data_IF_922823403008
#
_entry.id   IF_922823403008
#
_cell.length_a   1.000
_cell.length_b   1.000
_cell.length_c   1.000
_cell.angle_alpha   90.00
_cell.angle_beta   90.00
_cell.angle_gamma   90.00
#
_symmetry.space_group_name_H-M   'P 1'
#
loop_
_entity.id
_entity.type
_entity.pdbx_description
1 polymer ?
#
# COMPACT_ATOMS: atom_id res chain seq x y z
N UNK A 1 -7.19 -44.56 14.02
CA UNK A 1 -6.54 -44.90 12.69
C UNK A 1 -5.27 -43.59 13.21
N UNK A 2 -4.15 -43.95 13.33
CA UNK A 2 -3.57 -43.21 13.70
C UNK A 2 -2.58 -43.33 12.21
N UNK A 3 -2.36 -41.95 12.20
CA UNK A 3 -1.28 -41.91 10.84
C UNK A 3 0.12 -41.21 11.27
N UNK A 4 1.26 -41.97 11.00
CA UNK A 4 2.16 -41.21 11.43
C UNK A 4 3.12 -40.47 11.23
N UNK A 5 3.09 -39.13 11.19
CA UNK A 5 4.17 -37.91 11.12
C UNK A 5 5.39 -39.11 12.05
N UNK A 6 6.68 -39.67 10.54
CA UNK A 6 7.79 -40.00 11.18
C UNK A 6 8.33 -38.56 11.06
N UNK A 7 9.52 -38.20 12.30
CA UNK A 7 10.53 -37.44 12.16
C UNK A 7 11.69 -37.36 11.25
N UNK A 8 11.69 -36.46 10.74
CA UNK A 8 13.04 -36.40 9.83
C UNK A 8 14.57 -36.05 10.60
N UNK A 9 15.51 -37.08 10.32
CA UNK A 9 16.94 -36.79 11.15
C UNK A 9 17.19 -35.48 10.64
N UNK A 10 17.64 -34.98 11.58
CA UNK A 10 18.77 -33.33 11.23
C UNK A 10 19.96 -33.99 10.36
N UNK A 11 20.30 -33.72 9.22
CA UNK A 11 21.56 -33.55 8.48
C UNK A 11 21.91 -34.40 7.36
N UNK A 12 21.10 -33.69 6.45
CA UNK A 12 22.17 -34.34 4.99
C UNK A 12 21.79 -33.10 3.74
N UNK A 13 22.73 -32.18 3.84
CA UNK A 13 22.56 -31.46 2.75
C UNK A 13 22.64 -31.87 1.22
N UNK A 14 21.27 -31.67 0.35
CA UNK A 14 21.04 -32.31 -0.62
C UNK A 14 22.38 -31.60 -1.79
N UNK A 15 23.54 -32.30 -2.50
CA UNK A 15 24.18 -32.02 -2.99
C UNK A 15 23.12 -31.37 -4.33
N UNK A 16 23.71 -30.64 -4.24
CA UNK A 16 23.80 -29.15 -5.50
C UNK A 16 23.18 -27.94 -5.80
N UNK A 17 23.12 -26.90 -4.47
CA UNK A 17 23.89 -25.80 -4.09
C UNK A 17 25.22 -25.19 -4.14
N UNK A 18 25.51 -25.09 -5.56
CA UNK A 18 26.79 -24.25 -5.77
C UNK A 18 26.83 -22.46 -4.75
N UNK A 19 27.81 -22.16 -4.51
CA UNK A 19 27.64 -20.95 -3.53
C UNK A 19 27.67 -19.85 -4.65
N UNK A 20 28.41 -19.39 -5.97
CA UNK A 20 28.04 -19.25 -7.02
C UNK A 20 26.93 -18.90 -7.88
N UNK A 21 25.68 -18.62 -7.01
CA UNK A 21 24.90 -17.28 -8.16
C UNK A 21 25.45 -16.16 -7.72
N UNK A 22 25.61 -16.00 -9.27
CA UNK A 22 26.27 -14.17 -9.70
C UNK A 22 25.62 -13.27 -9.64
N UNK A 23 25.90 -12.35 -8.90
CA UNK A 23 25.01 -10.69 -8.81
C UNK A 23 25.40 -10.56 -10.46
N UNK A 24 24.01 -10.97 -10.99
CA UNK A 24 23.98 -10.37 -12.27
C UNK A 24 23.23 -9.34 -12.51
N UNK A 25 23.92 -7.83 -12.91
CA UNK A 25 23.03 -6.84 -13.01
C UNK A 25 22.06 -7.07 -14.02
N UNK A 26 20.88 -6.11 -13.34
CA UNK A 26 20.09 -6.06 -14.57
C UNK A 26 20.01 -6.00 -16.24
N UNK A 27 18.95 -6.74 -16.77
CA UNK A 27 18.71 -6.65 -17.73
C UNK A 27 18.34 -5.05 -18.40
N UNK A 28 19.25 -4.49 -19.60
CA UNK A 28 19.51 -3.29 -20.07
C UNK A 28 17.73 -2.99 -20.50
N UNK A 29 17.17 -3.91 -20.89
CA UNK A 29 15.93 -3.33 -20.63
C UNK A 29 14.87 -2.57 -19.94
N UNK A 30 15.19 -3.43 -18.80
CA UNK A 30 14.33 -3.13 -17.54
C UNK A 30 14.76 -1.51 -16.78
N UNK A 31 16.29 -1.39 -17.45
CA UNK A 31 16.80 0.55 -17.05
C UNK A 31 15.36 1.55 -17.74
N UNK A 32 15.16 1.09 -18.99
CA UNK A 32 14.57 2.45 -20.00
C UNK A 32 13.50 2.43 -19.59
N UNK A 33 12.86 1.67 -18.89
CA UNK A 33 11.16 2.03 -18.11
C UNK A 33 11.42 2.68 -16.29
N UNK A 34 12.52 2.06 -16.11
CA UNK A 34 12.48 3.13 -14.81
C UNK A 34 13.76 4.25 -15.01
N UNK A 35 14.55 4.36 -16.28
CA UNK A 35 15.45 5.74 -16.66
C UNK A 35 14.27 6.76 -17.16
N UNK A 36 13.06 6.38 -17.86
CA UNK A 36 12.55 7.33 -17.98
C UNK A 36 11.73 8.20 -17.07
N UNK A 37 11.68 7.19 -15.76
CA UNK A 37 11.24 8.23 -14.76
C UNK A 37 12.11 8.44 -13.43
N UNK A 38 12.87 8.40 -14.11
CA UNK A 38 14.41 8.60 -13.14
C UNK A 38 15.24 9.98 -13.73
N UNK A 39 14.41 11.08 -14.48
CA UNK A 39 14.69 11.91 -15.44
C UNK A 39 14.17 13.53 -15.19
N UNK A 40 14.78 14.49 -13.69
CA UNK A 40 13.77 15.36 -12.83
C UNK A 40 12.44 15.54 -11.62
N UNK A 41 12.74 16.07 -10.94
CA UNK A 41 11.85 15.62 -10.27
C UNK A 41 10.60 16.19 -10.93
N UNK A 42 9.44 15.23 -11.09
CA UNK A 42 8.57 15.76 -12.14
C UNK A 42 7.73 16.82 -11.82
N UNK A 43 7.59 17.28 -12.68
CA UNK A 43 7.16 18.76 -12.46
C UNK A 43 5.48 18.69 -11.25
N UNK A 44 5.34 19.02 -10.44
CA UNK A 44 4.08 18.63 -9.04
C UNK A 44 2.69 19.06 -10.14
N UNK A 45 1.71 17.81 -10.17
CA UNK A 45 1.04 17.38 -11.00
C UNK A 45 0.04 18.75 -10.07
N UNK A 46 -1.32 19.33 -10.98
CA UNK A 46 -2.31 19.65 -10.26
C UNK A 46 -3.81 19.04 -10.61
N UNK A 47 -3.89 18.49 -9.74
CA UNK A 47 -4.48 17.32 -9.84
C UNK A 47 -6.37 17.98 -9.55
N UNK A 48 -7.28 17.89 -10.65
CA UNK A 48 -9.16 17.78 -9.84
C UNK A 48 -9.41 16.18 -9.55
N UNK A 49 -9.71 16.07 -8.24
CA UNK A 49 -9.88 14.28 -7.94
C UNK A 49 -11.61 14.35 -8.45
N UNK A 50 -11.75 13.21 -9.28
CA UNK A 50 -13.53 13.03 -9.39
C UNK A 50 -13.90 12.04 -8.63
N UNK A 51 -15.06 12.43 -7.82
CA UNK A 51 -15.51 11.08 -6.72
C UNK A 51 -16.86 11.64 -6.99
N UNK A 52 -17.56 12.50 -8.14
CA UNK A 52 -19.15 12.25 -8.07
C UNK A 52 -20.10 11.57 -7.24
N UNK A 53 -20.78 11.79 -6.18
CA UNK A 53 -21.74 11.56 -5.22
C UNK A 53 -20.74 10.13 -4.72
N UNK A 54 -19.71 10.22 -4.65
CA UNK A 54 -19.23 8.70 -4.16
C UNK A 54 -18.03 9.27 -2.85
N UNK A 55 -18.25 10.73 -2.35
CA UNK A 55 -17.43 11.00 -1.17
C UNK A 55 -17.80 10.40 -0.22
N UNK A 56 -17.32 9.29 0.04
CA UNK A 56 -17.84 8.44 1.64
C UNK A 56 -16.39 7.80 1.76
N UNK A 57 -15.91 7.48 3.18
CA UNK A 57 -14.89 6.91 3.50
C UNK A 57 -14.41 5.53 2.62
N UNK A 58 -15.63 4.56 2.64
CA UNK A 58 -15.12 3.57 2.08
C UNK A 58 -14.88 3.57 0.41
N UNK A 59 -15.59 4.60 -0.47
CA UNK A 59 -15.25 4.30 -1.80
C UNK A 59 -14.22 5.72 -2.27
N UNK A 60 -14.19 6.65 -1.68
CA UNK A 60 -13.24 7.81 -1.89
C UNK A 60 -11.97 7.78 -0.95
N UNK A 61 -11.48 6.39 -0.57
CA UNK A 61 -10.48 6.36 0.28
C UNK A 61 -8.98 6.20 -0.86
N UNK A 62 -9.03 6.42 -2.07
CA UNK A 62 -8.02 6.75 -2.74
C UNK A 62 -7.80 8.54 -3.14
N UNK A 63 -9.08 9.28 -3.09
CA UNK A 63 -9.28 10.65 -3.02
C UNK A 63 -8.72 10.88 -1.57
N UNK A 64 -8.56 10.43 -0.34
CA UNK A 64 -8.85 11.01 0.63
C UNK A 64 -6.92 10.21 1.14
N UNK A 65 -6.38 9.48 0.62
CA UNK A 65 -5.04 9.33 0.30
C UNK A 65 -4.33 10.10 -0.24
N UNK A 66 -4.73 10.17 -1.45
CA UNK A 66 -3.55 11.54 -2.03
C UNK A 66 -4.15 12.86 -1.71
N UNK A 67 -4.67 13.72 -1.32
CA UNK A 67 -5.17 14.60 -0.88
C UNK A 67 -4.72 14.51 0.77
N UNK A 68 -4.31 13.31 1.48
CA UNK A 68 -3.70 13.59 3.03
C UNK A 68 -1.81 13.25 2.43
N UNK A 69 -1.58 12.39 1.97
CA UNK A 69 -0.08 11.56 1.96
C UNK A 69 0.71 12.45 0.63
N UNK A 70 -0.30 12.63 -0.85
CA UNK A 70 0.25 12.76 -1.57
C UNK A 70 1.00 14.26 -1.80
N UNK A 71 2.34 14.17 -3.01
CA UNK A 71 3.13 15.13 -3.57
C UNK A 71 2.13 16.36 -4.25
N UNK A 72 1.50 15.96 -5.14
CA UNK A 72 0.75 16.61 -6.24
C UNK A 72 -0.32 17.62 -5.42
N UNK A 73 -0.38 18.92 -6.48
CA UNK A 73 -1.44 20.02 -5.50
C UNK A 73 -2.68 19.24 -6.18
N UNK A 74 -3.41 18.88 -5.14
CA UNK A 74 -4.98 19.00 -5.56
C UNK A 74 -5.18 20.44 -5.65
N UNK A 75 -6.17 20.54 -6.72
CA UNK A 75 -7.05 22.06 -7.16
C UNK A 75 -8.33 21.91 -6.51
N UNK A 76 -9.22 21.12 -6.75
CA UNK A 76 -10.47 21.05 -6.89
C UNK A 76 -10.23 19.47 -6.27
N UNK A 77 -11.80 19.50 -5.72
CA UNK A 77 -12.76 17.71 -5.79
C UNK A 77 -13.94 18.16 -7.18
N UNK A 78 -13.70 16.75 -7.90
CA UNK A 78 -15.08 17.34 -8.68
C UNK A 78 -16.24 16.37 -8.40
N UNK A 79 -17.14 16.96 -7.48
CA UNK A 79 -18.29 16.32 -7.00
C UNK A 79 -19.24 17.33 -7.61
N UNK A 80 -20.69 16.88 -8.00
CA UNK A 80 -21.58 17.54 -8.27
C UNK A 80 -22.60 17.43 -6.79
N UNK A 81 -22.48 16.16 -6.48
CA UNK A 81 -23.67 16.12 -4.91
C UNK A 81 -23.29 17.09 -4.16
N UNK A 82 -21.93 17.58 -3.81
CA UNK A 82 -21.75 18.32 -2.84
C UNK A 82 -20.97 19.87 -3.22
N UNK A 83 -20.88 20.38 -3.82
CA UNK A 83 -20.40 21.14 -4.46
C UNK A 83 -20.90 22.34 -4.05
N UNK A 84 -19.75 22.75 -4.38
CA UNK A 84 -19.78 24.71 -3.54
C UNK A 84 -19.46 24.62 -1.72
N UNK A 85 -18.99 23.23 -1.25
CA UNK A 85 -18.58 23.09 -0.05
C UNK A 85 -16.77 22.90 -0.10
N UNK A 86 -16.33 22.54 1.14
CA UNK A 86 -14.87 22.76 1.02
C UNK A 86 -14.32 21.27 1.58
N UNK A 87 -13.40 20.66 1.04
CA UNK A 87 -12.63 19.34 1.74
C UNK A 87 -12.46 19.55 3.12
N UNK A 88 -12.07 20.89 3.71
CA UNK A 88 -11.30 21.54 4.76
C UNK A 88 -12.59 20.99 5.94
N UNK A 89 -13.41 20.51 5.38
CA UNK A 89 -15.01 20.34 6.53
C UNK A 89 -14.59 18.88 6.88
N UNK A 90 -14.06 18.23 6.04
CA UNK A 90 -13.56 16.73 6.42
C UNK A 90 -12.38 16.46 6.66
N UNK A 91 -11.28 17.03 6.16
CA UNK A 91 -10.44 16.82 6.38
C UNK A 91 -9.46 18.27 6.27
N UNK A 92 -9.67 18.65 7.96
CA UNK A 92 -8.85 19.32 8.72
C UNK A 92 -7.42 20.19 7.58
N UNK A 93 -7.33 21.73 7.54
CA UNK A 93 -5.67 21.37 7.07
C UNK A 93 -5.85 21.32 5.17
N UNK A 94 -6.88 20.72 4.47
CA UNK A 94 -6.84 20.53 3.34
C UNK A 94 -7.80 21.51 3.00
N UNK A 95 -7.35 22.73 2.16
CA UNK A 95 -8.49 24.12 1.73
C UNK A 95 -8.59 23.75 0.36
N UNK A 96 -9.54 23.08 -0.26
CA UNK A 96 -9.98 22.62 -1.49
C UNK A 96 -11.16 22.81 -1.43
N UNK A 97 -11.82 23.84 -2.94
CA UNK A 97 -12.73 23.72 -3.73
C UNK A 97 -13.36 22.35 -3.82
N UNK A 98 -15.05 21.92 -3.78
CA UNK A 98 -15.83 21.26 -4.30
C UNK A 98 -16.30 21.81 -5.61
N UNK A 99 -16.61 21.48 -7.07
CA UNK A 99 -16.83 21.66 -7.68
C UNK A 99 -17.81 21.00 -8.23
N UNK A 100 -19.17 21.32 -9.05
CA UNK A 100 -20.12 20.73 -9.80
C UNK A 100 -19.79 20.27 -11.21
N UNK A 101 -18.58 21.17 -11.86
CA UNK A 101 -18.39 20.99 -12.99
C UNK A 101 -16.80 20.76 -13.16
N UNK A 102 -16.36 20.06 -14.59
CA UNK A 102 -15.19 20.14 -15.06
C UNK A 102 -14.47 21.83 -15.48
N UNK A 103 -15.65 22.27 -16.03
CA UNK A 103 -15.59 23.59 -16.74
C UNK A 103 -14.98 24.54 -14.83
N UNK A 104 -15.88 24.40 -14.55
CA UNK A 104 -15.77 25.30 -12.98
C UNK A 104 -14.16 25.02 -12.62
N UNK A 105 -13.89 24.01 -12.63
CA UNK A 105 -12.00 23.70 -12.10
C UNK A 105 -11.37 24.25 -12.97
N UNK A 106 -11.35 24.21 -14.19
CA UNK A 106 -10.74 25.13 -15.50
C UNK A 106 -10.38 26.53 -15.61
N UNK A 107 -11.94 26.87 -14.68
CA UNK A 107 -11.46 28.60 -14.35
C UNK A 107 -10.88 28.67 -12.80
N UNK A 108 -10.64 27.86 -12.42
CA UNK A 108 -9.86 27.94 -11.10
C UNK A 108 -8.42 28.93 -11.58
N UNK A 109 -7.86 29.74 -10.47
CA UNK A 109 -6.61 30.70 -10.55
C UNK A 109 -5.46 29.55 -10.93
N UNK A 110 -5.57 28.48 -10.73
CA UNK A 110 -4.50 27.36 -10.86
C UNK A 110 -5.41 26.16 -11.54
N UNK A 111 -5.28 26.33 -12.81
CA UNK A 111 -6.39 25.11 -12.83
C UNK A 111 -5.74 23.65 -13.06
N UNK A 112 -6.15 22.85 -13.25
CA UNK A 112 -5.88 21.39 -13.29
C UNK A 112 -4.82 20.71 -14.22
N UNK A 113 -4.19 20.17 -14.50
CA UNK A 113 -3.51 19.43 -15.58
C UNK A 113 -3.77 17.57 -15.65
N UNK A 114 -4.25 17.39 -14.94
CA UNK A 114 -4.52 15.97 -14.64
C UNK A 114 -6.10 15.41 -13.79
N UNK A 115 -6.70 14.86 -14.36
CA UNK A 115 -8.10 14.15 -13.50
C UNK A 115 -7.18 13.02 -12.98
N UNK A 116 -8.05 12.84 -11.66
CA UNK A 116 -7.98 11.83 -11.14
C UNK A 116 -8.80 10.91 -10.78
N UNK A 117 -9.31 9.72 -11.32
CA UNK A 117 -10.10 8.62 -10.52
C UNK A 117 -10.00 9.05 -9.16
N UNK A 118 -10.78 9.18 -8.23
CA UNK A 118 -10.80 9.36 -6.87
C UNK A 118 -11.08 8.29 -5.75
N UNK A 119 -11.44 6.98 -6.79
CA UNK A 119 -13.04 6.01 -5.87
C UNK A 119 -11.90 4.64 -6.25
N UNK A 120 -12.20 3.77 -5.31
CA UNK A 120 -11.72 2.74 -5.59
C UNK A 120 -13.42 1.31 -5.25
N UNK A 121 -14.13 1.63 -5.87
CA UNK A 121 -15.64 0.82 -6.23
C UNK A 121 -14.84 -0.27 -5.82
N UNK A 122 -16.52 -1.35 -5.13
CA UNK A 122 -15.79 -2.85 -4.99
C UNK A 122 -15.87 -3.39 -6.40
N UNK A 123 -15.05 -4.41 -6.86
CA UNK A 123 -15.34 -4.85 -8.55
C UNK A 123 -14.82 -3.25 -9.62
N UNK A 124 -14.42 -2.62 -8.66
CA UNK A 124 -13.29 -1.22 -9.49
C UNK A 124 -13.77 -1.46 -11.13
N UNK A 125 -15.01 -1.30 -11.22
CA UNK A 125 -15.62 -0.73 -12.40
C UNK A 125 -15.87 0.60 -12.74
N UNK A 126 -15.52 1.71 -13.85
CA UNK A 126 -16.08 2.74 -14.17
C UNK A 126 -17.92 2.95 -13.69
N UNK A 127 -18.03 3.70 -13.49
CA UNK A 127 -19.72 4.06 -13.36
C UNK A 127 -20.01 4.60 -14.44
N UNK A 128 -20.38 4.10 -15.34
CA UNK A 128 -21.04 4.75 -17.16
C UNK A 128 -21.39 6.01 -16.93
N UNK A 129 -22.23 6.83 -15.90
CA UNK A 129 -22.02 8.49 -15.72
C UNK A 129 -21.12 8.89 -15.63
N UNK A 130 -19.87 8.77 -15.77
CA UNK A 130 -18.51 9.26 -15.45
C UNK A 130 -17.90 9.41 -16.33
N UNK A 131 -18.31 8.69 -17.96
CA UNK A 131 -17.79 8.84 -19.37
C UNK A 131 -17.28 9.89 -19.82
N UNK A 132 -18.70 10.32 -19.77
CA UNK A 132 -18.70 11.96 -20.58
C UNK A 132 -17.80 12.61 -19.89
N UNK A 133 -17.47 12.85 -18.38
CA UNK A 133 -16.79 14.05 -17.82
C UNK A 133 -15.16 13.18 -18.04
N UNK A 134 -15.13 12.30 -18.32
CA UNK A 134 -13.99 11.67 -18.76
C UNK A 134 -13.27 11.99 -19.88
N UNK A 135 -14.20 12.21 -20.80
CA UNK A 135 -13.50 12.34 -22.35
C UNK A 135 -13.77 13.87 -21.83
N UNK A 136 -14.41 14.56 -21.36
CA UNK A 136 -14.35 16.23 -21.32
C UNK A 136 -12.98 16.38 -21.09
N UNK A 137 -12.82 16.00 -20.02
CA UNK A 137 -10.98 16.35 -19.51
C UNK A 137 -9.84 15.70 -20.18
N UNK A 138 -9.91 14.45 -21.28
CA UNK A 138 -9.26 14.63 -22.03
C UNK A 138 -9.62 15.69 -22.82
N UNK A 139 -10.58 15.91 -23.64
CA UNK A 139 -10.48 16.79 -24.83
C UNK A 139 -10.05 18.44 -24.63
N UNK A 140 -10.07 18.35 -23.02
CA UNK A 140 -9.74 19.58 -22.71
C UNK A 140 -8.18 20.04 -22.32
N UNK A 141 -7.30 18.54 -22.49
CA UNK A 141 -6.04 18.48 -22.49
C UNK A 141 -5.27 17.78 -21.00
N UNK A 142 -6.54 17.34 -20.44
CA UNK A 142 -5.91 16.90 -19.08
C UNK A 142 -5.12 15.42 -19.00
N UNK A 143 -4.03 14.78 -18.60
CA UNK A 143 -3.96 13.41 -18.51
C UNK A 143 -5.09 12.84 -17.22
N UNK A 144 -5.57 11.26 -17.81
CA UNK A 144 -6.17 10.46 -16.71
C UNK A 144 -5.33 9.83 -15.82
N UNK A 145 -4.99 9.35 -14.68
CA UNK A 145 -4.78 8.63 -13.82
C UNK A 145 -6.11 8.05 -13.09
N UNK A 146 -5.79 6.70 -13.31
CA UNK A 146 -7.30 5.52 -13.35
C UNK A 146 -6.44 4.64 -12.12
N UNK A 147 -7.05 3.99 -10.56
CA UNK A 147 -6.84 3.15 -10.19
C UNK A 147 -7.79 1.94 -10.39
N UNK A 148 -8.94 1.96 -10.96
CA UNK A 148 -10.01 0.93 -11.37
C UNK A 148 -9.45 -0.22 -12.22
N UNK A 149 -9.94 -1.73 -11.64
CA UNK A 149 -9.64 -2.80 -12.58
C UNK A 149 -9.71 -2.78 -14.08
N UNK A 150 -10.61 -1.79 -13.80
CA UNK A 150 -10.91 -1.46 -15.89
C UNK A 150 -10.00 -0.51 -15.98
N UNK A 151 -9.30 -0.86 -17.34
CA UNK A 151 -8.05 0.01 -17.91
C UNK A 151 -8.77 0.57 -18.71
N UNK A 152 -8.62 2.03 -18.84
CA UNK A 152 -9.23 2.98 -19.23
C UNK A 152 -8.47 3.29 -20.38
N UNK A 153 -7.48 3.11 -20.74
CA UNK A 153 -6.72 3.17 -21.95
C UNK A 153 -6.59 1.87 -23.05
N UNK A 154 -7.80 0.74 -22.50
CA UNK A 154 -7.70 -0.04 -23.38
C UNK A 154 -9.34 0.01 -23.98
N UNK A 155 -10.15 1.17 -23.53
CA UNK A 155 -11.31 1.63 -24.17
C UNK A 155 -11.03 2.43 -25.53
N UNK A 156 -11.58 1.95 -27.04
CA UNK A 156 -11.21 2.57 -28.11
C UNK A 156 -11.87 3.93 -28.23
N UNK A 157 -12.46 4.58 -27.60
CA UNK A 157 -12.82 5.91 -27.43
C UNK A 157 -12.55 6.77 -26.37
N UNK A 158 -11.85 6.26 -24.96
CA UNK A 158 -11.00 6.98 -24.27
C UNK A 158 -9.32 6.82 -24.81
N UNK A 159 -9.20 5.93 -25.55
CA UNK A 159 -7.51 5.80 -26.35
C UNK A 159 -7.90 7.09 -27.68
N UNK A 160 -8.52 6.81 -28.30
CA UNK A 160 -8.93 7.75 -29.64
C UNK A 160 -8.97 9.31 -29.06
N UNK A 161 -9.80 9.67 -28.03
CA UNK A 161 -9.30 11.07 -27.51
C UNK A 161 -7.84 11.40 -27.09
N UNK A 162 -7.94 10.85 -26.12
CA UNK A 162 -6.44 10.37 -25.82
C UNK A 162 -4.98 10.92 -26.68
N UNK A 163 -5.12 10.55 -27.81
CA UNK A 163 -4.12 10.44 -28.45
C UNK A 163 -4.74 11.61 -30.01
N UNK A 164 -5.87 11.87 -29.88
CA UNK A 164 -5.84 13.34 -30.63
C UNK A 164 -5.69 14.43 -29.92
N UNK A 165 -5.86 14.23 -28.48
CA UNK A 165 -5.51 15.76 -27.60
C UNK A 165 -4.19 15.77 -27.10
N UNK A 166 -3.24 14.66 -27.54
CA UNK A 166 -1.96 14.56 -27.14
C UNK A 166 -1.86 14.56 -25.71
N UNK A 167 -2.55 13.72 -24.84
CA UNK A 167 -2.62 13.56 -23.42
C UNK A 167 -2.32 11.75 -23.04
N UNK A 168 -2.13 11.68 -22.06
CA UNK A 168 -1.87 10.30 -20.98
C UNK A 168 -2.60 9.36 -20.62
N UNK A 169 -3.46 8.33 -20.63
CA UNK A 169 -3.86 7.64 -19.54
C UNK A 169 -3.10 7.24 -19.11
N UNK A 170 -3.15 7.26 -17.60
CA UNK A 170 -2.12 6.18 -16.94
C UNK A 170 -2.93 5.24 -15.88
N UNK A 171 -3.23 4.04 -16.34
CA UNK A 171 -3.57 3.10 -15.76
C UNK A 171 -3.05 1.85 -14.48
N UNK A 172 -2.97 3.03 -13.53
CA UNK A 172 -2.40 2.62 -12.33
C UNK A 172 -1.91 1.08 -12.15
N UNK A 173 -2.92 0.14 -12.48
CA UNK A 173 -3.29 -1.12 -12.20
C UNK A 173 -2.89 -2.37 -12.99
N UNK A 174 -2.20 -1.41 -14.30
CA UNK A 174 -1.93 -2.20 -15.24
C UNK A 174 0.22 -2.53 -14.61
N UNK A 175 -0.34 -4.51 -14.85
CA UNK A 175 1.10 -5.19 -14.18
C UNK A 175 2.03 -4.59 -15.20
N UNK A 176 3.15 -4.79 -14.61
CA UNK A 176 4.30 -5.02 -15.54
C UNK A 176 4.78 -6.00 -16.23
N UNK A 177 4.93 -5.87 -17.51
CA UNK A 177 5.40 -6.86 -18.26
C UNK A 177 6.40 -8.11 -17.45
N UNK A 178 6.22 -8.77 -16.54
CA UNK A 178 6.98 -9.36 -15.56
C UNK A 178 6.61 -11.05 -15.43
N UNK A 179 7.59 -12.04 -15.71
CA UNK A 179 7.03 -13.15 -15.32
C UNK A 179 7.95 -13.51 -14.46
N UNK A 180 8.82 -13.37 -13.59
CA UNK A 180 9.42 -13.84 -12.89
C UNK A 180 9.19 -14.42 -11.47
N UNK A 181 9.49 -15.58 -11.50
CA UNK A 181 8.96 -16.55 -10.02
C UNK A 181 10.03 -15.66 -8.90
N UNK A 182 9.88 -15.85 -7.61
CA UNK A 182 10.64 -15.60 -6.34
C UNK A 182 11.61 -16.43 -6.67
N UNK A 183 12.82 -15.96 -6.09
CA UNK A 183 14.42 -16.70 -5.91
C UNK A 183 14.69 -17.13 -4.40
N UNK A 184 13.76 -16.63 -3.49
CA UNK A 184 14.42 -16.33 -2.25
C UNK A 184 15.31 -14.94 -2.20
N UNK A 185 15.83 -13.98 -2.69
CA UNK A 185 16.39 -13.11 -2.49
C UNK A 185 16.75 -12.42 -0.95
N UNK A 186 17.79 -12.58 -1.03
CA UNK A 186 18.73 -11.88 0.54
C UNK A 186 18.59 -10.55 0.43
N UNK A 187 18.17 -9.94 1.28
CA UNK A 187 17.89 -8.08 1.79
C UNK A 187 19.05 -7.83 1.90
N UNK A 188 19.93 -6.29 1.24
CA UNK A 188 20.85 -5.94 1.25
C UNK A 188 21.66 -6.00 2.96
N UNK A 189 22.66 -6.39 3.08
CA UNK A 189 23.46 -5.81 4.23
C UNK A 189 22.77 -4.28 4.84
N UNK A 190 22.56 -4.36 5.93
CA UNK A 190 22.48 -2.52 6.41
C UNK A 190 20.71 -2.19 6.18
N UNK A 191 19.90 -3.10 5.47
CA UNK A 191 17.78 -2.86 5.23
C UNK A 191 17.79 -3.28 6.33
N UNK A 192 16.67 -3.04 6.53
CA UNK A 192 15.44 -3.29 7.38
C UNK A 192 14.48 -3.38 6.72
N UNK A 193 13.74 -4.26 6.41
CA UNK A 193 12.52 -4.44 6.02
C UNK A 193 11.35 -4.74 6.39
N UNK A 194 10.45 -3.94 6.50
CA UNK A 194 9.02 -4.04 7.44
C UNK A 194 8.10 -4.18 6.46
N UNK A 195 6.92 -4.62 6.71
CA UNK A 195 5.89 -5.00 6.50
C UNK A 195 4.80 -5.36 7.29
N UNK A 196 3.36 -3.94 6.62
CA UNK A 196 2.63 -3.61 7.36
C UNK A 196 1.38 -4.90 6.57
N UNK A 197 1.23 -5.60 8.37
CA UNK A 197 0.02 -6.85 7.89
C UNK A 197 -1.18 -6.32 8.56
N UNK A 198 -2.82 -6.56 8.40
CA UNK A 198 -3.20 -6.62 9.53
C UNK A 198 -4.70 -7.42 9.54
N UNK A 199 -5.34 -7.22 10.37
CA UNK A 199 -6.58 -7.88 10.63
C UNK A 199 -8.30 -8.31 9.48
N UNK A 200 -8.04 -6.97 9.14
CA UNK A 200 -8.74 -6.71 7.88
C UNK A 200 -8.78 -6.16 6.74
N UNK A 201 -8.97 -6.19 5.89
CA UNK A 201 -9.35 -5.36 4.59
C UNK A 201 -9.46 -3.83 5.25
N UNK A 202 -8.96 -2.55 4.48
CA UNK A 202 -9.54 -1.37 4.55
C UNK A 202 -9.41 -0.43 5.74
N UNK A 203 -9.07 -1.26 6.63
CA UNK A 203 -8.16 -0.66 7.83
C UNK A 203 -7.15 0.39 8.47
N UNK A 204 -6.24 0.60 7.21
CA UNK A 204 -5.59 1.76 7.26
C UNK A 204 -4.08 1.05 7.42
N UNK A 205 -3.81 -0.26 7.03
CA UNK A 205 -2.25 -0.48 6.56
C UNK A 205 -1.31 0.17 5.62
N UNK A 206 -1.89 1.13 4.14
CA UNK A 206 -1.75 2.03 3.51
C UNK A 206 -0.89 3.45 4.61
N UNK A 207 -2.20 3.63 5.16
CA UNK A 207 -1.79 4.86 6.00
C UNK A 207 -0.85 4.95 7.08
N UNK A 208 -1.04 3.68 7.75
CA UNK A 208 0.01 3.10 9.00
C UNK A 208 1.52 3.22 8.27
N UNK A 209 2.03 2.36 6.67
CA UNK A 209 2.93 2.50 6.43
C UNK A 209 3.58 3.90 6.03
N UNK A 210 2.49 4.69 5.60
CA UNK A 210 3.16 6.18 4.97
C UNK A 210 3.70 7.13 6.70
N UNK A 211 2.62 6.71 7.78
CA UNK A 211 3.02 7.52 8.92
C UNK A 211 4.13 7.50 9.70
N UNK A 212 4.60 5.67 9.33
CA UNK A 212 5.90 5.14 9.54
C UNK A 212 6.78 5.80 8.91
N UNK A 213 6.98 6.01 7.57
CA UNK A 213 7.69 6.59 6.99
C UNK A 213 8.03 8.18 7.21
N UNK A 214 6.78 8.27 7.78
CA UNK A 214 7.01 9.75 8.03
C UNK A 214 7.56 9.85 8.93
N UNK A 215 7.34 9.12 10.27
CA UNK A 215 7.86 10.03 11.48
C UNK A 215 9.47 8.87 11.63
N UNK A 216 9.97 8.02 10.78
CA UNK A 216 10.95 7.51 10.26
C UNK A 216 12.27 8.27 10.02
N UNK A 217 11.41 9.18 8.80
CA UNK A 217 12.10 9.90 8.39
C UNK A 217 12.38 11.66 9.26
N UNK A 218 11.41 11.54 10.32
CA UNK A 218 11.58 12.90 10.71
C UNK A 218 12.89 12.57 11.93
N UNK A 219 13.01 11.56 12.28
CA UNK A 219 14.18 10.72 13.26
C UNK A 219 15.40 10.78 12.90
N UNK A 220 15.44 10.78 11.61
CA UNK A 220 16.56 10.98 10.61
C UNK A 220 16.88 9.69 9.42
N UNK A 221 15.65 8.46 10.01
CA UNK A 221 15.98 7.05 9.40
C UNK A 221 15.81 7.65 7.75
N UNK A 222 16.70 6.59 6.43
CA UNK A 222 16.44 6.86 5.12
C UNK A 222 15.29 6.12 5.10
N UNK A 223 14.09 6.46 5.35
CA UNK A 223 13.32 5.08 5.08
C UNK A 223 12.20 5.74 3.71
N UNK A 224 12.10 4.55 3.05
CA UNK A 224 11.45 4.19 2.23
C UNK A 224 10.27 3.55 2.18
N UNK A 225 9.05 4.12 1.53
CA UNK A 225 7.68 3.19 0.88
C UNK A 225 7.59 2.71 -0.11
N UNK A 226 7.38 1.51 0.17
CA UNK A 226 7.04 0.45 -0.99
C UNK A 226 5.54 0.16 -1.52
N UNK A 227 4.89 0.95 -2.81
CA UNK A 227 3.35 0.92 -2.83
C UNK A 227 3.50 -0.35 -3.70
N UNK A 228 2.71 -0.73 -2.92
CA UNK A 228 1.98 -2.21 -3.49
C UNK A 228 0.67 -1.88 -3.83
N UNK A 229 -0.12 -1.22 -3.64
CA UNK A 229 -1.58 -0.57 -4.34
C UNK A 229 -1.39 0.67 -5.07
N UNK A 230 -2.47 0.59 -6.11
CA UNK A 230 -2.88 1.72 -6.76
C UNK A 230 -2.79 3.19 -5.67
N UNK A 231 -3.19 3.35 -4.61
CA UNK A 231 -3.30 4.21 -3.87
C UNK A 231 -1.90 4.69 -3.69
N UNK A 232 -1.19 4.31 -3.31
CA UNK A 232 0.02 4.02 -2.66
C UNK A 232 0.83 4.88 -3.96
N UNK A 233 0.85 3.64 -5.03
CA UNK A 233 1.61 4.55 -6.14
C UNK A 233 1.44 5.63 -6.73
N UNK A 234 -0.10 5.93 -6.42
CA UNK A 234 -0.27 7.33 -7.00
C UNK A 234 0.27 8.90 -6.23
N UNK A 235 0.47 8.41 -5.20
CA UNK A 235 1.14 9.08 -3.56
C UNK A 235 2.71 8.91 -3.86
N UNK A 236 2.94 8.20 -4.40
CA UNK A 236 4.65 8.09 -3.93
C UNK A 236 5.46 7.93 -5.62
N UNK A 237 4.17 7.91 -6.20
CA UNK A 237 5.24 8.10 -8.03
C UNK A 237 5.51 6.68 -9.02
N UNK A 238 5.69 5.59 -7.80
CA UNK A 238 6.16 4.27 -8.24
C UNK A 238 5.50 2.91 -7.71
N UNK A 239 5.88 1.73 -8.08
CA UNK A 239 5.11 -0.04 -7.29
C UNK A 239 4.47 0.15 -8.32
N UNK A 240 3.84 -1.05 -7.43
CA UNK A 240 3.26 -2.27 -8.37
C UNK A 240 1.85 -2.57 -7.72
N UNK A 241 0.95 -2.70 -8.63
CA UNK A 241 -0.40 -3.26 -7.84
C UNK A 241 -0.68 -4.53 -8.20
N UNK A 242 -0.09 -5.25 -7.07
CA UNK A 242 0.10 -6.78 -6.62
C UNK A 242 -0.69 -7.54 -6.73
N UNK A 243 -2.35 -7.06 -6.42
CA UNK A 243 -3.17 -7.52 -6.93
C UNK A 243 -4.02 -7.87 -8.13
N UNK A 244 -3.09 -7.00 -9.21
CA UNK A 244 -3.45 -7.37 -10.69
C UNK A 244 -2.04 -8.81 -10.85
N UNK A 245 -1.40 -9.10 -10.54
CA UNK A 245 -0.03 -9.52 -10.93
C UNK A 245 -0.30 -11.09 -11.13
N UNK A 246 0.06 -12.10 -11.82
CA UNK A 246 -0.55 -13.16 -12.31
C UNK A 246 -0.22 -14.00 -10.65
N UNK A 247 -0.63 -14.92 -10.55
CA UNK A 247 -0.45 -15.54 -8.49
C UNK A 247 0.79 -16.09 -8.56
N UNK A 248 1.26 -16.60 -9.63
CA UNK A 248 2.71 -17.56 -10.10
C UNK A 248 3.77 -16.05 -9.75
N UNK A 249 3.87 -15.49 -10.23
CA UNK A 249 4.82 -14.01 -10.11
C UNK A 249 4.51 -13.13 -8.83
N UNK A 250 3.64 -12.73 -8.06
CA UNK A 250 3.33 -12.24 -7.39
C UNK A 250 4.96 -12.10 -6.40
N UNK A 251 5.35 -12.75 -5.93
CA UNK A 251 6.46 -13.35 -4.79
C UNK A 251 7.94 -12.65 -5.74
N UNK A 252 8.05 -12.60 -6.90
CA UNK A 252 9.06 -12.35 -7.64
C UNK A 252 8.78 -10.96 -8.12
N UNK A 253 7.61 -10.54 -8.26
CA UNK A 253 7.21 -8.79 -8.73
C UNK A 253 7.64 -8.25 -6.97
N UNK A 254 7.30 -8.61 -6.24
CA UNK A 254 7.37 -8.29 -4.38
C UNK A 254 8.67 -8.11 -4.20
N UNK A 255 9.80 -9.08 -4.68
CA UNK A 255 10.99 -9.11 -4.72
C UNK A 255 12.00 -8.65 -5.29
N UNK A 256 11.77 -7.86 -6.39
CA UNK A 256 12.11 -6.51 -7.47
C UNK A 256 11.56 -5.28 -6.88
N UNK A 257 10.43 -4.91 -6.51
CA UNK A 257 9.71 -4.14 -5.78
C UNK A 257 10.82 -3.45 -4.49
N UNK A 258 11.44 -4.71 -3.41
CA UNK A 258 12.45 -4.23 -2.61
C UNK A 258 13.57 -4.19 -2.71
N UNK A 259 14.38 -4.98 -3.81
CA UNK A 259 15.25 -4.61 -4.75
C UNK A 259 15.54 -2.59 -5.00
N UNK A 260 14.45 -2.70 -5.63
CA UNK A 260 14.47 -0.73 -5.76
C UNK A 260 13.67 -0.18 -4.67
N UNK A 261 13.58 -0.88 -3.96
CA UNK A 261 13.19 0.36 -2.24
C UNK A 261 14.45 0.08 -1.49
N UNK A 262 14.87 -0.57 -1.48
CA UNK A 262 16.71 -1.20 -0.82
C UNK A 262 17.82 0.14 -1.55
N UNK A 263 17.43 0.18 -2.81
CA UNK A 263 18.25 0.90 -3.82
C UNK A 263 17.89 2.47 -2.96
N UNK A 264 17.43 2.93 -2.77
CA UNK A 264 16.52 4.15 -2.34
C UNK A 264 16.87 4.35 -1.15
N UNK A 265 17.02 3.26 0.15
CA UNK A 265 16.81 3.89 1.64
C UNK A 265 17.26 2.21 2.12
N UNK A 266 17.71 2.60 3.64
CA UNK A 266 17.74 1.88 4.38
C UNK A 266 16.72 1.12 4.99
N UNK A 267 15.50 2.12 5.57
CA UNK A 267 14.19 1.35 6.07
C UNK A 267 13.12 1.27 4.92
N UNK A 268 13.07 -0.12 4.45
CA UNK A 268 12.21 -0.17 3.69
C UNK A 268 10.45 -0.50 4.21
N UNK A 269 9.79 0.34 4.07
CA UNK A 269 8.70 -0.02 4.47
C UNK A 269 7.67 -0.25 3.67
N UNK A 270 7.00 -2.05 4.02
CA UNK A 270 6.08 -2.57 2.51
C UNK A 270 4.49 -1.38 3.05
N UNK A 271 4.12 -1.66 1.76
CA UNK A 271 2.16 -1.59 1.72
C UNK A 271 2.02 -3.32 1.60
N UNK A 272 1.23 -3.06 3.17
CA UNK A 272 0.43 -4.41 3.41
C UNK A 272 -1.08 -4.28 2.32
N UNK A 273 -1.57 -5.55 2.14
CA UNK A 273 -2.74 -5.53 1.29
C UNK A 273 -3.99 -7.17 2.14
N UNK A 274 -4.93 -6.71 2.02
CA UNK A 274 -5.89 -8.36 2.21
C UNK A 274 -5.75 -8.63 3.71
N UNK A 275 -5.91 -9.52 4.10
CA UNK A 275 -5.64 -10.10 5.21
C UNK A 275 -5.47 -11.32 5.39
N UNK A 276 -4.71 -12.32 6.17
CA UNK A 276 -4.55 -14.23 6.18
C UNK A 276 -5.74 -14.68 6.30
N UNK A 277 -6.69 -14.52 7.31
CA UNK A 277 -7.76 -14.97 7.47
C UNK A 277 -8.79 -14.50 6.49
N UNK A 278 -8.68 -13.73 5.65
CA UNK A 278 -10.19 -13.22 5.06
C UNK A 278 -10.19 -14.45 3.54
N UNK A 279 -11.32 -14.96 3.45
CA UNK A 279 -11.54 -15.74 2.31
C UNK A 279 -11.13 -15.25 0.97
N UNK A 280 -11.26 -13.85 0.76
CA UNK A 280 -11.05 -13.62 -0.71
C UNK A 280 -9.73 -12.66 -0.63
N UNK A 281 -9.63 -12.29 0.22
CA UNK A 281 -7.62 -11.38 0.08
C UNK A 281 -6.78 -12.01 0.76
N UNK A 282 -6.58 -13.27 1.34
CA UNK A 282 -5.56 -13.69 1.97
C UNK A 282 -4.62 -14.23 1.18
N UNK A 283 -4.54 -14.27 0.16
CA UNK A 283 -3.61 -14.67 -1.02
C UNK A 283 -2.30 -13.25 -1.23
N UNK A 284 -3.07 -12.16 -1.48
CA UNK A 284 -2.18 -11.01 -1.47
C UNK A 284 -1.11 -10.67 0.05
N UNK A 285 -2.18 -11.13 0.69
CA UNK A 285 -0.95 -10.98 1.85
C UNK A 285 -0.06 -12.24 2.01
N UNK A 286 -0.62 -13.36 1.87
CA UNK A 286 0.59 -14.34 1.76
C UNK A 286 1.68 -14.15 0.58
N UNK A 287 1.19 -13.63 -0.16
CA UNK A 287 2.25 -13.48 -1.71
C UNK A 287 2.97 -12.21 -1.22
N UNK A 288 2.38 -10.85 -0.43
CA UNK A 288 3.58 -9.86 0.26
C UNK A 288 4.41 -10.47 1.30
N UNK A 289 3.94 -11.21 2.54
CA UNK A 289 4.94 -12.07 3.30
C UNK A 289 5.90 -12.87 2.51
N UNK A 290 5.39 -13.63 1.82
CA UNK A 290 6.71 -14.21 1.39
C UNK A 290 7.30 -13.87 0.15
N UNK A 291 7.23 -12.69 -1.10
CA UNK A 291 7.88 -12.37 -1.15
C UNK A 291 8.93 -11.03 -0.88
N UNK A 292 8.30 -10.40 0.44
CA UNK A 292 8.79 -9.19 1.26
C UNK A 292 10.06 -9.82 2.14
N UNK A 293 10.12 -11.14 2.32
CA UNK A 293 10.45 -11.63 3.48
C UNK A 293 11.03 -11.08 4.56
N UNK A 294 10.06 -10.46 5.04
CA UNK A 294 10.06 -9.00 5.78
C UNK A 294 10.80 -9.35 7.30
N UNK A 295 11.42 -8.49 7.56
CA UNK A 295 12.51 -8.65 9.17
C UNK A 295 11.77 -8.57 10.51
N UNK A 296 10.35 -7.88 10.42
CA UNK A 296 9.72 -7.39 11.00
C UNK A 296 8.24 -7.46 10.16
N UNK A 297 6.73 -7.16 10.66
CA UNK A 297 5.63 -6.96 10.45
C UNK A 297 5.24 -5.80 11.54
N UNK A 298 4.48 -4.61 11.19
CA UNK A 298 3.71 -4.29 12.15
C UNK A 298 2.02 -4.57 12.22
N UNK A 299 1.11 -4.88 13.14
CA UNK A 299 0.16 -5.09 13.12
C UNK A 299 -0.96 -4.30 12.86
N UNK A 300 -1.63 -4.26 11.77
CA UNK A 300 -3.09 -3.35 12.00
C UNK A 300 -4.14 -4.09 12.13
N UNK A 301 -4.61 -3.09 13.36
CA UNK A 301 -5.96 -3.61 14.13
C UNK A 301 -7.37 -2.40 14.03
N UNK A 302 -8.34 -2.83 13.45
CA UNK A 302 -9.42 -1.85 14.24
C UNK A 302 -10.46 -2.67 15.20
N UNK A 303 -10.04 -2.34 15.90
CA UNK A 303 -10.79 -2.23 17.35
C UNK A 303 -12.81 -2.48 17.10
N UNK A 304 -13.01 -3.17 17.74
CA UNK A 304 -15.04 -3.25 17.65
C UNK A 304 -15.03 -4.02 16.61
N UNK A 305 -14.20 -4.77 15.19
CA UNK A 305 -14.58 -5.17 14.54
C UNK A 305 -14.54 -6.83 15.21
N UNK A 306 -15.29 -7.92 14.83
CA UNK A 306 -15.44 -8.81 15.36
C UNK A 306 -15.54 -9.75 14.05
N UNK A 307 -16.13 -9.46 12.74
CA UNK A 307 -16.04 -10.17 11.49
C UNK A 307 -15.54 -9.27 10.05
N UNK A 308 -15.20 -10.17 9.60
CA UNK A 308 -14.49 -9.52 8.35
C UNK A 308 -15.56 -8.92 7.42
N UNK A 309 -15.07 -7.27 6.86
CA UNK A 309 -16.01 -6.85 6.20
C UNK A 309 -16.60 -7.36 4.36
N UNK A 310 -17.97 -7.62 4.30
CA UNK A 310 -18.66 -8.48 3.24
C UNK A 310 -19.75 -7.45 2.25
N UNK A 311 -18.99 -6.54 1.98
CA UNK A 311 -20.57 -5.09 1.36
C UNK A 311 -21.28 -6.14 0.74
N UNK A 312 -20.37 -6.94 -0.44
CA UNK A 312 -21.79 -7.37 -1.27
C UNK A 312 -21.79 -8.60 -0.77
N UNK A 313 -22.04 -9.02 -0.01
CA UNK A 313 -22.65 -10.72 0.99
C UNK A 313 -22.87 -10.44 2.54
N UNK A 314 -23.98 -9.43 2.72
CA UNK A 314 -23.98 -8.72 4.08
C UNK A 314 -24.85 -10.53 5.05
N UNK A 315 -24.99 -11.62 4.86
CA UNK A 315 -25.55 -13.05 5.27
C UNK A 315 -24.31 -13.81 5.54
N UNK A 316 -22.64 -13.27 4.53
CA UNK A 316 -21.63 -13.88 5.49
C UNK A 316 -21.03 -13.73 6.33
N UNK A 317 -20.77 -14.82 7.08
CA UNK A 317 -19.90 -14.76 8.55
C UNK A 317 -19.05 -15.26 8.61
N UNK A 318 -17.57 -14.28 8.85
CA UNK A 318 -16.45 -14.92 8.57
C UNK A 318 -15.99 -14.22 9.86
N UNK A 319 -15.56 -14.49 11.06
CA UNK A 319 -14.83 -14.48 12.39
C UNK A 319 -13.46 -13.91 12.23
N UNK A 320 -13.07 -12.67 12.28
CA UNK A 320 -11.66 -11.94 12.99
C UNK A 320 -11.09 -13.10 14.20
N UNK A 321 -9.63 -13.41 13.26
CA UNK A 321 -9.20 -13.83 14.77
C UNK A 321 -8.79 -12.94 15.98
N UNK A 322 -8.83 -13.45 16.92
CA UNK A 322 -7.97 -13.06 17.98
C UNK A 322 -6.84 -12.34 17.93
N UNK A 323 -6.31 -10.89 18.38
CA UNK A 323 -5.21 -10.81 18.11
C UNK A 323 -4.24 -11.08 18.03
N UNK A 324 -3.49 -12.19 19.57
CA UNK A 324 -2.70 -12.52 19.75
C UNK A 324 -2.43 -13.84 18.93
N UNK A 325 -3.92 -14.45 18.61
CA UNK A 325 -3.59 -15.84 17.96
C UNK A 325 -3.30 -15.09 16.40
N UNK A 326 -3.85 -14.12 16.10
CA UNK A 326 -3.72 -13.49 14.53
C UNK A 326 -2.07 -13.11 14.74
N UNK A 327 -1.62 -12.60 15.25
CA UNK A 327 -0.01 -12.07 15.40
C UNK A 327 1.14 -13.57 15.00
N UNK A 328 0.40 -14.76 16.28
CA UNK A 328 1.20 -15.82 16.17
C UNK A 328 1.17 -16.55 14.36
N UNK A 329 -0.11 -16.27 13.63
CA UNK A 329 -0.27 -16.98 12.79
C UNK A 329 0.33 -16.13 11.44
N UNK A 330 0.82 -14.59 11.44
CA UNK A 330 1.36 -14.29 10.89
C UNK A 330 3.06 -14.49 10.81
N UNK A 331 3.58 -14.46 11.90
CA UNK A 331 4.51 -15.17 12.50
C UNK A 331 4.99 -16.77 12.10
N UNK A 332 3.91 -16.97 12.18
CA UNK A 332 4.05 -18.87 11.65
C UNK A 332 4.08 -18.89 10.16
N UNK A 333 3.23 -17.83 9.25
CA UNK A 333 3.81 -18.28 7.99
C UNK A 333 4.47 -17.39 7.61
N UNK A 334 5.33 -16.14 8.05
CA UNK A 334 6.08 -15.56 7.14
C UNK A 334 7.70 -17.02 7.70
N UNK A 335 7.36 -17.57 9.13
CA UNK A 335 8.63 -18.72 9.50
C UNK A 335 8.83 -19.66 7.86
N UNK A 336 7.97 -19.87 7.18
CA UNK A 336 7.80 -20.83 6.26
C UNK A 336 8.97 -20.81 5.41
N UNK A 337 9.38 -19.44 4.68
CA UNK A 337 10.16 -18.66 4.02
C UNK A 337 11.51 -18.02 4.82
N UNK A 338 11.33 -16.94 5.65
CA UNK A 338 12.11 -16.20 6.61
C UNK A 338 11.65 -16.43 7.94
N UNK A 339 12.32 -16.32 8.95
CA UNK A 339 12.22 -15.73 9.69
C UNK A 339 11.76 -13.99 10.33
N UNK A 340 10.59 -14.05 10.73
CA UNK A 340 9.93 -12.47 10.87
C UNK A 340 9.35 -12.26 12.20
N UNK A 341 8.97 -11.38 12.65
CA UNK A 341 8.52 -10.91 14.24
C UNK A 341 7.57 -9.52 14.17
N UNK A 342 6.63 -9.60 14.17
CA UNK A 342 5.29 -9.04 14.58
C UNK A 342 5.99 -7.75 16.04
N UNK A 343 6.31 -6.44 15.25
CA UNK A 343 7.00 -5.45 16.46
C UNK A 343 6.72 -4.87 17.04
N UNK A 344 4.85 -4.36 16.39
CA UNK A 344 4.44 -3.00 17.00
C UNK A 344 2.81 -3.46 15.97
N UNK A 345 1.62 -2.57 17.13
CA UNK A 345 0.39 -2.21 16.13
C UNK A 345 0.19 -0.96 16.24
N UNK A 346 -0.42 -1.17 15.34
CA UNK A 346 -1.20 0.32 14.44
C UNK A 346 -2.17 0.01 14.79
N UNK A 347 -2.96 0.78 15.70
CA UNK A 347 -4.51 0.84 15.92
C UNK A 347 -5.47 1.74 15.12
N UNK A 348 -6.34 1.07 14.60
CA UNK A 348 -7.23 2.65 13.93
C UNK A 348 -8.70 2.29 14.68
N UNK A 349 -8.92 3.48 15.52
CA UNK A 349 -9.70 3.64 16.93
C UNK A 349 -10.22 4.72 16.06
N UNK A 350 -11.40 4.70 15.04
CA UNK A 350 -12.17 5.47 14.38
C UNK A 350 -13.57 5.40 14.97
N UNK A 351 -14.06 3.86 15.54
CA UNK A 351 -15.17 3.62 15.95
C UNK A 351 -15.39 4.36 17.48
N UNK A 352 -14.13 4.90 18.10
CA UNK A 352 -13.84 5.14 19.61
C UNK A 352 -13.92 6.78 19.30
N UNK A 353 -14.63 7.52 18.93
CA UNK A 353 -14.41 9.11 19.07
C UNK A 353 -13.86 9.65 19.96
N UNK A 354 -14.61 9.40 21.35
CA UNK A 354 -14.32 9.72 22.99
C UNK A 354 -12.67 9.51 23.31
N UNK A 355 -11.56 10.34 23.07
CA UNK A 355 -10.06 10.06 23.12
C UNK A 355 -9.78 9.16 24.34
N UNK A 356 -10.17 9.56 25.44
CA UNK A 356 -9.98 8.52 26.76
C UNK A 356 -10.37 7.40 26.14
N UNK A 357 -11.00 7.15 25.61
CA UNK A 357 -11.65 5.58 25.19
C UNK A 357 -11.36 4.91 24.67
N UNK A 358 -10.12 5.78 23.25
CA UNK A 358 -9.07 5.51 21.89
C UNK A 358 -7.88 4.97 23.02
N UNK A 359 -7.17 5.40 24.15
CA UNK A 359 -6.24 5.47 24.78
C UNK A 359 -6.67 4.30 25.90
N UNK A 360 -7.45 3.81 26.43
CA UNK A 360 -7.90 2.98 27.52
C UNK A 360 -7.73 1.87 26.25
N UNK A 361 -8.24 1.87 24.85
CA UNK A 361 -8.06 0.60 24.08
C UNK A 361 -6.84 0.37 23.58
N UNK A 362 -5.47 1.51 23.51
CA UNK A 362 -4.11 1.16 22.98
C UNK A 362 -3.85 0.79 23.99
N UNK A 363 -3.47 0.73 25.62
CA UNK A 363 -3.33 0.23 26.92
C UNK A 363 -3.78 -0.59 26.77
N UNK A 364 -4.80 -1.34 26.56
CA UNK A 364 -5.46 -2.76 26.80
C UNK A 364 -4.51 -3.64 25.48
N UNK A 365 -4.61 -3.25 23.97
CA UNK A 365 -3.77 -3.74 23.65
C UNK A 365 -2.16 -3.86 23.88
N UNK A 366 -1.82 -3.09 24.36
CA UNK A 366 -0.22 -3.46 24.90
C UNK A 366 -0.26 -4.60 25.90
N UNK A 367 -1.04 -4.31 27.16
CA UNK A 367 -1.49 -5.63 28.15
C UNK A 367 -1.68 -6.72 27.30
N UNK A 368 -2.14 -6.83 26.39
CA UNK A 368 -3.24 -8.18 26.28
C UNK A 368 -1.83 -8.86 25.21
N UNK A 369 -1.01 -7.88 24.06
CA UNK A 369 0.27 -8.91 23.62
C UNK A 369 1.14 -8.67 24.08
N UNK A 370 1.81 -8.06 25.10
CA UNK A 370 2.75 -7.22 25.24
C UNK A 370 4.06 -6.48 24.14
N UNK A 371 3.13 -6.02 23.27
CA UNK A 371 3.96 -5.56 22.04
C UNK A 371 3.60 -3.93 22.08
N UNK A 372 4.59 -3.00 21.35
CA UNK A 372 3.97 -1.28 21.79
C UNK A 372 2.50 -1.46 20.78
N UNK A 373 1.94 -0.39 21.25
CA UNK A 373 0.39 0.21 20.47
C UNK A 373 0.41 1.65 19.86
N UNK A 374 -0.21 1.73 19.29
CA UNK A 374 -0.53 3.64 18.74
C UNK A 374 -1.59 3.63 17.72
N UNK A 375 -2.43 4.52 17.97
CA UNK A 375 -3.28 5.04 16.80
C UNK A 375 -2.31 5.99 15.85
N UNK A 376 -1.18 5.48 14.67
CA UNK A 376 -0.30 6.58 14.46
C UNK A 376 -1.57 7.77 13.33
N UNK A 377 -2.28 7.60 13.19
CA UNK A 377 -3.27 8.67 12.31
C UNK A 377 -3.88 9.28 13.29
N UNK A 378 -4.52 9.21 14.04
CA UNK A 378 -5.13 10.12 15.46
C UNK A 378 -4.06 10.81 16.22
N UNK A 379 -3.02 9.84 17.03
CA UNK A 379 -1.85 10.15 17.76
C UNK A 379 -0.29 10.60 17.47
N UNK A 380 -0.35 10.39 15.88
CA UNK A 380 0.87 10.33 15.77
C UNK A 380 1.99 8.79 15.75
N UNK A 381 2.97 8.92 14.58
CA UNK A 381 3.98 7.47 14.90
C UNK A 381 4.63 7.45 15.47
N UNK A 382 5.29 8.73 16.06
CA UNK A 382 6.72 8.99 16.42
C UNK A 382 7.05 8.08 17.86
N UNK A 383 5.99 7.66 18.80
CA UNK A 383 6.33 6.96 20.21
C UNK A 383 6.42 5.16 19.43
N UNK A 384 5.53 5.20 18.60
CA UNK A 384 5.55 3.37 18.16
C UNK A 384 6.70 3.56 17.04
N UNK A 385 7.13 4.33 15.79
CA UNK A 385 8.13 4.18 15.54
C UNK A 385 9.58 3.89 16.10
N UNK A 386 9.59 4.38 17.30
CA UNK A 386 11.37 4.42 18.28
C UNK A 386 10.72 3.00 18.72
N UNK A 387 9.99 2.46 19.00
CA UNK A 387 9.57 1.31 19.77
C UNK A 387 9.93 -0.05 18.49
N UNK A 388 9.43 0.40 17.35
CA UNK A 388 9.43 -0.64 16.15
C UNK A 388 10.92 -0.63 16.22
N UNK A 389 11.57 0.46 15.37
CA UNK A 389 13.38 0.90 15.20
C UNK A 389 13.89 -0.04 16.15
N UNK A 390 13.64 -0.16 17.80
CA UNK A 390 14.03 -1.07 18.94
C UNK A 390 14.16 -2.32 18.48
N UNK A 391 12.79 -2.63 18.65
CA UNK A 391 12.56 -4.05 18.28
C UNK A 391 13.13 -4.61 17.05
N UNK A 392 13.12 -4.00 15.52
CA UNK A 392 13.80 -4.73 14.82
C UNK A 392 15.31 -4.61 14.74
N UNK A 393 15.87 -3.91 15.46
CA UNK A 393 17.43 -3.93 15.85
C UNK A 393 17.71 -4.47 16.87
N UNK A 394 16.90 -5.21 17.59
CA UNK A 394 16.87 -6.45 18.31
C UNK A 394 17.11 -7.82 18.12
N UNK A 395 16.34 -7.47 16.79
CA UNK A 395 16.11 -9.19 15.96
C UNK A 395 17.18 -9.78 15.84
N UNK A 396 17.67 -11.19 16.17
CA UNK A 396 18.83 -11.94 15.73
C UNK A 396 19.42 -11.75 14.35
N UNK A 397 18.49 -12.27 13.64
CA UNK A 397 18.28 -12.62 11.94
C UNK A 397 18.88 -10.97 11.46
N UNK A 398 18.61 -9.95 11.58
CA UNK A 398 18.81 -8.64 11.15
C UNK A 398 20.28 -8.48 11.59
N UNK A 399 20.78 -8.49 12.30
CA UNK A 399 22.55 -8.61 12.84
C UNK A 399 23.06 -9.68 12.31
N UNK A 400 22.53 -10.42 12.10
CA UNK A 400 23.38 -11.75 11.20
C UNK A 400 23.29 -11.30 9.71
N UNK A 401 22.22 -10.61 8.75
CA UNK A 401 21.82 -10.49 7.88
C UNK A 401 23.77 -8.94 7.62
N UNK A 402 23.56 -8.01 8.90
CA UNK A 402 24.56 -7.06 8.40
C UNK A 402 25.95 -7.49 8.99
N UNK A 403 26.21 -8.68 9.31
CA UNK A 403 27.48 -9.64 9.91
C UNK A 403 27.82 -9.66 8.10
N UNK A 404 27.09 -10.49 7.37
CA UNK A 404 27.54 -10.89 6.38
C UNK A 404 28.05 -9.66 5.22
N UNK A 405 27.80 -8.60 5.45
CA UNK A 405 28.28 -7.71 4.44
C UNK A 405 29.09 -6.91 5.24
N UNK A 406 30.05 -6.97 6.15
CA UNK A 406 31.17 -6.37 7.05
C UNK A 406 32.76 -7.29 6.08
N UNK A 407 33.16 -6.40 5.73
CA UNK A 407 34.57 -6.64 4.73
C UNK A 407 35.32 -7.80 5.24
#
# INVERSE_FOLDING_TARGET
MGAVYGTLPAGERHPGWSDEARVGAAPRAVRQVLDSAAMSAPATRRLVILTEGQWHVHNAKTAMGVIRYGTDRVVALLDSAIAGRNVAEWMPGHDIPVVATLDEALRLPTPPDTLLIGIAPTGGKLPDSWRATILEAIRAGLNVHSGLHTFLGDDPEFAAAAHMSGVEILDHRRPPQRNETAVGRRHKPGSRVILTVGSDCAIGKMSVALELRKSAQAAGDAAVFVPTGQTGMMIDGWGVAVDRVISDFVQGTVEWMLEEGESRGDWVIVEGQGSLDHPAYSSVTLGLIHGSTPHAMVMVHKPGLTEHDFDHLPEASFPIARLPEFIALHETVAGLVAPSKVVGIALNTSLFPEEAEARRIIDWTESETGLPAADPVRFGADGLWREIHRGVEALPWVRENDARGAP
#
